data_IF_069215511777
#
_entry.id   IF_069215511777
#
_cell.length_a   1.000
_cell.length_b   1.000
_cell.length_c   1.000
_cell.angle_alpha   90.00
_cell.angle_beta   90.00
_cell.angle_gamma   90.00
#
_symmetry.space_group_name_H-M   'P 1'
#
loop_
_entity.id
_entity.type
_entity.pdbx_description
1 polymer ?
#
# COMPACT_ATOMS: atom_id res chain seq x y z
N UNK A 1 -20.52 -16.95 -0.51
CA UNK A 1 -20.37 -16.29 -0.62
C UNK A 1 -21.25 -14.96 0.12
N UNK A 2 -21.10 -14.83 1.52
CA UNK A 2 -21.65 -14.66 3.30
C UNK A 2 -21.72 -13.31 3.10
N UNK A 3 -21.08 -12.05 2.30
CA UNK A 3 -20.57 -10.93 2.38
C UNK A 3 -21.70 -10.35 1.18
N UNK A 4 -22.07 -10.89 -0.01
CA UNK A 4 -23.04 -10.37 -1.23
C UNK A 4 -22.01 -9.78 -1.84
N UNK A 5 -20.85 -10.57 -1.71
CA UNK A 5 -19.31 -9.75 -2.80
C UNK A 5 -19.91 -10.09 -4.47
N UNK A 6 -19.94 -9.74 -5.13
CA UNK A 6 -20.66 -10.59 -6.74
C UNK A 6 -19.14 -9.92 -8.07
N UNK A 7 -18.60 -9.43 -6.99
CA UNK A 7 -16.72 -8.75 -8.16
C UNK A 7 -16.47 -9.72 -8.53
N UNK A 8 -14.80 -10.63 -9.24
CA UNK A 8 -14.75 -11.56 -9.96
C UNK A 8 -13.70 -11.62 -8.53
N UNK A 9 -13.22 -13.09 -8.26
CA UNK A 9 -11.90 -12.95 -7.12
C UNK A 9 -11.16 -13.80 -7.61
N UNK A 10 -10.06 -13.58 -7.94
CA UNK A 10 -8.86 -14.68 -8.54
C UNK A 10 -7.78 -14.43 -7.43
N UNK A 11 -7.47 -15.78 -6.96
CA UNK A 11 -6.76 -15.57 -6.26
C UNK A 11 -5.03 -16.22 -7.22
N UNK A 12 -4.00 -15.33 -6.47
CA UNK A 12 -2.57 -15.66 -6.85
C UNK A 12 -1.64 -15.88 -6.13
N UNK A 13 -1.64 -17.14 -5.86
CA UNK A 13 -0.46 -17.90 -4.65
C UNK A 13 1.08 -18.00 -5.33
N UNK A 14 1.82 -17.45 -4.21
CA UNK A 14 2.94 -17.54 -3.89
C UNK A 14 3.70 -18.63 -3.17
N UNK A 15 4.17 -19.66 -3.93
CA UNK A 15 4.35 -20.92 -3.25
C UNK A 15 5.70 -20.75 -2.48
N UNK A 16 6.34 -20.00 -2.70
CA UNK A 16 7.15 -19.74 -2.39
C UNK A 16 7.69 -18.33 -0.75
N UNK A 17 6.86 -18.18 -0.84
CA UNK A 17 6.46 -16.67 0.22
C UNK A 17 7.61 -16.70 1.83
N UNK A 18 7.69 -17.89 2.71
CA UNK A 18 8.71 -17.95 3.12
C UNK A 18 10.27 -17.81 3.13
N UNK A 19 10.57 -16.94 1.39
CA UNK A 19 11.80 -17.24 1.05
C UNK A 19 12.08 -15.97 0.51
N UNK A 20 10.72 -15.21 -0.10
CA UNK A 20 10.53 -14.20 -0.53
C UNK A 20 9.86 -12.71 -0.14
N UNK A 21 10.03 -11.36 -0.71
CA UNK A 21 8.94 -10.46 -0.32
C UNK A 21 7.86 -10.14 -0.63
N UNK A 22 7.65 -9.26 -0.77
CA UNK A 22 6.04 -8.69 -1.48
C UNK A 22 6.59 -8.44 -2.40
N UNK A 23 7.05 -7.88 -3.31
CA UNK A 23 7.84 -7.56 -4.78
C UNK A 23 7.76 -8.91 -5.80
N UNK A 24 7.44 -10.18 -4.69
CA UNK A 24 7.40 -11.29 -5.68
C UNK A 24 6.17 -11.78 -5.97
N UNK A 25 5.57 -11.72 -4.66
CA UNK A 25 3.75 -11.72 -5.12
C UNK A 25 3.05 -10.98 -5.62
N UNK A 26 3.93 -9.79 -5.73
CA UNK A 26 2.98 -8.55 -7.08
C UNK A 26 3.11 -9.10 -8.13
N UNK A 27 4.61 -9.42 -8.54
CA UNK A 27 5.61 -9.72 -9.71
C UNK A 27 4.34 -11.21 -10.62
N UNK A 28 4.48 -11.73 -9.52
CA UNK A 28 2.91 -12.95 -10.21
C UNK A 28 1.01 -12.46 -10.50
N UNK A 29 1.42 -11.76 -9.82
CA UNK A 29 0.12 -10.86 -10.31
C UNK A 29 -0.11 -9.84 -11.34
N UNK A 30 1.48 -9.04 -12.01
CA UNK A 30 1.59 -8.10 -12.45
C UNK A 30 0.98 -8.14 -14.05
N UNK A 31 0.19 -9.66 -14.71
CA UNK A 31 0.07 -9.54 -16.13
C UNK A 31 -1.86 -8.95 -15.65
N UNK A 32 -1.84 -9.13 -14.66
CA UNK A 32 -3.30 -8.17 -14.23
C UNK A 32 -3.12 -6.92 -13.81
N UNK A 33 -2.46 -5.85 -13.83
CA UNK A 33 -2.30 -4.54 -13.90
C UNK A 33 -1.40 -3.77 -15.53
N UNK A 34 -1.79 -5.15 -16.47
CA UNK A 34 -2.01 -4.70 -17.88
C UNK A 34 -3.36 -5.14 -18.41
N UNK A 35 -3.70 -5.12 -17.82
CA UNK A 35 -5.65 -5.47 -18.70
C UNK A 35 -6.39 -3.86 -18.44
N UNK A 36 -6.50 -3.68 -16.84
CA UNK A 36 -6.82 -2.42 -16.36
C UNK A 36 -6.19 -1.51 -15.71
N UNK A 37 -6.61 -0.15 -15.67
CA UNK A 37 -6.21 0.12 -13.91
C UNK A 37 -6.33 -0.03 -12.67
N UNK A 38 -5.12 -0.11 -11.77
CA UNK A 38 -5.07 -0.86 -10.79
C UNK A 38 -4.88 -0.68 -9.03
N UNK A 39 -5.56 -0.40 -8.19
CA UNK A 39 -5.48 -0.14 -7.37
C UNK A 39 -4.54 -1.32 -6.36
N UNK A 40 -3.53 -0.93 -5.84
CA UNK A 40 -2.79 -1.59 -5.16
C UNK A 40 -2.72 -1.58 -3.15
N UNK A 41 -3.50 -2.59 -2.75
CA UNK A 41 -3.71 -2.27 -1.46
C UNK A 41 -2.81 -3.83 -0.82
N UNK A 42 -1.95 -3.20 0.47
CA UNK A 42 -1.79 -4.19 1.29
C UNK A 42 -2.74 -4.38 2.42
N UNK A 43 -2.65 -5.91 2.89
CA UNK A 43 -3.92 -6.59 3.99
C UNK A 43 -3.97 -6.15 5.00
N UNK A 44 -3.39 -5.71 5.83
CA UNK A 44 -3.33 -5.36 7.05
C UNK A 44 -3.69 -3.70 7.54
N UNK A 45 -4.12 -3.26 6.24
CA UNK A 45 -4.79 -1.96 6.49
C UNK A 45 -6.05 -1.44 6.87
N UNK A 46 -6.37 -0.85 7.99
CA UNK A 46 -7.90 -0.27 8.09
C UNK A 46 -7.60 0.69 7.53
N UNK A 47 -9.32 1.59 7.25
CA UNK A 47 -9.06 2.86 6.80
C UNK A 47 -10.56 3.25 6.53
N UNK A 48 -10.35 4.50 6.67
CA UNK A 48 -12.00 5.28 6.32
C UNK A 48 -12.74 4.63 5.20
N UNK A 49 -13.73 4.47 4.97
CA UNK A 49 -14.30 4.49 3.30
C UNK A 49 -14.43 5.78 2.10
N UNK A 50 -13.99 6.89 2.80
CA UNK A 50 -13.91 8.21 2.15
C UNK A 50 -12.48 8.74 1.35
N UNK A 51 -11.32 7.49 2.28
CA UNK A 51 -10.22 7.58 1.21
C UNK A 51 -9.65 6.78 0.22
N UNK A 52 -10.75 5.79 0.13
CA UNK A 52 -11.11 5.02 -1.18
C UNK A 52 -11.70 5.65 -2.53
N UNK A 53 -12.47 6.22 -2.04
CA UNK A 53 -13.53 7.70 -2.84
C UNK A 53 -12.77 8.72 -3.15
N UNK A 54 -12.40 9.14 -2.52
CA UNK A 54 -10.96 10.08 -3.01
C UNK A 54 -10.36 9.64 -3.92
N UNK A 55 -9.57 8.44 -3.68
CA UNK A 55 -8.60 8.13 -4.57
C UNK A 55 -8.79 7.79 -5.79
N UNK A 56 -10.00 7.00 -5.60
CA UNK A 56 -10.69 6.65 -7.40
C UNK A 56 -10.93 7.74 -8.09
N UNK A 57 -12.01 8.95 -7.23
CA UNK A 57 -12.28 10.25 -7.89
C UNK A 57 -11.18 10.98 -8.60
N UNK A 58 -9.48 11.36 -7.85
CA UNK A 58 -8.84 11.97 -8.26
C UNK A 58 -8.70 11.98 -9.88
N UNK A 59 -8.20 12.94 -9.93
CA UNK A 59 -8.49 12.53 -11.28
C UNK A 59 -6.73 12.76 -11.94
N UNK A 60 -6.16 12.52 -11.44
CA UNK A 60 -4.40 11.66 -11.48
C UNK A 60 -4.48 10.88 -11.63
N UNK A 61 -3.64 10.33 -12.50
CA UNK A 61 -3.81 8.83 -12.73
C UNK A 61 -3.21 7.62 -12.24
N UNK A 62 -1.72 8.02 -11.43
CA UNK A 62 -0.93 7.26 -11.35
C UNK A 62 -0.50 8.33 -9.69
N UNK A 63 -0.80 7.63 -8.40
CA UNK A 63 -1.02 8.18 -7.19
C UNK A 63 -0.13 7.11 -6.36
N UNK A 64 0.43 7.74 -5.25
CA UNK A 64 0.87 7.04 -3.99
C UNK A 64 -0.28 7.78 -2.79
N UNK A 65 -0.58 6.98 -1.82
CA UNK A 65 -1.41 7.80 -0.80
C UNK A 65 -0.53 8.09 0.12
N UNK A 66 -0.62 9.17 0.85
CA UNK A 66 0.54 9.36 1.91
C UNK A 66 -0.24 9.93 2.80
N UNK A 67 0.36 10.08 4.29
CA UNK A 67 0.03 10.64 5.31
C UNK A 67 1.15 11.92 5.90
N UNK A 68 0.75 13.12 6.55
CA UNK A 68 2.00 13.66 7.29
C UNK A 68 2.77 12.58 8.49
N UNK A 69 4.23 12.43 8.44
CA UNK A 69 4.50 11.42 8.97
C UNK A 69 4.57 11.90 10.53
N UNK A 70 4.19 10.91 11.48
CA UNK A 70 4.27 10.91 12.96
C UNK A 70 5.14 9.93 13.49
N UNK A 71 5.19 10.39 15.03
CA UNK A 71 6.60 9.47 15.21
C UNK A 71 6.36 8.05 15.73
N UNK A 72 5.02 7.59 15.71
CA UNK A 72 4.67 6.06 15.70
C UNK A 72 4.71 5.25 14.32
N UNK A 73 4.76 6.42 13.28
CA UNK A 73 4.92 4.93 12.21
C UNK A 73 6.23 4.89 11.13
N UNK A 74 6.18 3.59 10.77
CA UNK A 74 7.31 3.33 10.56
C UNK A 74 7.38 2.37 8.64
N UNK A 75 8.06 2.42 8.45
CA UNK A 75 8.17 1.72 6.85
C UNK A 75 8.82 2.26 5.90
N UNK A 76 8.12 2.82 4.95
CA UNK A 76 8.79 3.71 3.57
C UNK A 76 7.98 5.22 3.66
N UNK A 77 8.94 5.85 3.66
CA UNK A 77 8.92 7.29 3.78
C UNK A 77 8.84 8.16 2.43
N UNK A 78 8.66 9.06 2.14
CA UNK A 78 9.26 10.02 1.21
C UNK A 78 8.95 11.57 1.58
N UNK A 79 8.99 11.92 0.40
CA UNK A 79 9.21 13.61 0.42
C UNK A 79 8.65 14.28 -0.93
N UNK A 80 7.37 15.20 -0.70
CA UNK A 80 7.07 15.72 -1.69
C UNK A 80 7.43 17.19 -2.08
N UNK A 81 7.25 17.79 -3.59
CA UNK A 81 7.16 19.31 -3.46
C UNK A 81 6.19 19.93 -3.47
N UNK A 82 5.81 21.00 -3.87
CA UNK A 82 5.13 22.24 -4.18
C UNK A 82 3.54 21.43 -4.85
N UNK A 83 4.15 20.91 -5.83
CA UNK A 83 3.32 19.79 -6.66
C UNK A 83 2.92 18.53 -6.72
N UNK A 84 3.56 18.14 -5.25
CA UNK A 84 3.26 17.01 -4.68
C UNK A 84 4.04 15.92 -5.85
N UNK A 85 5.00 16.37 -6.46
CA UNK A 85 5.61 14.65 -7.13
C UNK A 85 6.67 14.39 -6.33
N UNK A 86 6.48 13.26 -6.20
CA UNK A 86 7.90 12.51 -5.20
C UNK A 86 9.02 12.67 -5.88
N UNK A 87 9.85 13.47 -4.73
CA UNK A 87 11.32 13.82 -4.69
C UNK A 87 12.46 12.99 -3.96
N UNK A 88 12.00 12.26 -3.12
CA UNK A 88 12.61 11.22 -2.33
C UNK A 88 11.76 10.37 -2.05
N UNK A 89 12.12 9.09 -2.41
CA UNK A 89 11.48 7.30 -1.51
C UNK A 89 12.33 7.10 -0.64
N UNK A 90 12.24 7.41 0.74
CA UNK A 90 13.01 6.87 2.06
C UNK A 90 12.66 5.45 2.44
N UNK A 91 13.52 4.39 2.14
CA UNK A 91 13.20 3.15 2.87
C UNK A 91 13.29 3.44 4.51
N UNK A 92 13.17 2.49 5.42
CA UNK A 92 12.50 2.78 6.91
C UNK A 92 14.06 2.38 7.46
N UNK A 93 14.61 1.87 6.75
CA UNK A 93 16.17 1.27 7.35
C UNK A 93 17.41 2.55 7.09
N UNK A 94 16.61 3.86 6.19
CA UNK A 94 17.64 4.96 6.23
C UNK A 94 16.84 6.08 6.62
N UNK A 95 15.90 5.86 6.93
CA UNK A 95 14.86 6.95 7.81
C UNK A 95 16.04 7.87 8.79
N UNK A 96 15.60 9.26 9.00
CA UNK A 96 16.71 9.76 9.84
C UNK A 96 15.29 10.49 11.00
N UNK A 97 15.31 9.91 12.05
CA UNK A 97 13.80 10.21 12.70
C UNK A 97 13.75 11.31 13.84
N UNK A 98 15.82 12.22 13.50
CA UNK A 98 15.76 13.23 13.78
C UNK A 98 14.98 14.66 13.07
N UNK A 99 15.04 14.11 11.42
CA UNK A 99 14.51 15.40 10.53
C UNK A 99 13.17 14.76 9.93
N UNK A 100 12.47 14.67 10.40
CA UNK A 100 10.90 14.28 9.61
C UNK A 100 10.47 15.41 9.34
N UNK A 101 10.69 16.33 9.57
CA UNK A 101 9.84 17.68 8.94
C UNK A 101 9.53 17.55 7.55
N UNK A 102 8.53 17.80 6.71
CA UNK A 102 8.41 17.50 5.42
C UNK A 102 8.21 16.25 4.89
N UNK A 103 8.53 15.16 5.66
CA UNK A 103 8.23 13.50 5.54
C UNK A 103 6.68 13.10 5.27
N UNK A 104 6.19 12.09 4.83
CA UNK A 104 5.47 11.50 4.56
C UNK A 104 5.14 10.41 4.62
N UNK A 105 5.13 9.41 5.33
CA UNK A 105 4.66 7.47 5.43
C UNK A 105 3.75 6.95 4.19
N UNK A 106 3.79 6.37 3.51
CA UNK A 106 3.13 5.94 2.70
C UNK A 106 1.99 4.87 2.96
N UNK A 107 0.83 5.21 2.40
CA UNK A 107 -0.53 4.68 3.76
C UNK A 107 -0.43 3.18 2.81
N UNK A 108 0.75 2.79 2.05
CA UNK A 108 0.72 1.57 1.22
C UNK A 108 -0.42 0.80 0.52
N UNK A 109 -0.99 2.17 -0.22
CA UNK A 109 -2.18 2.41 -1.11
C UNK A 109 -1.69 2.97 -2.22
N UNK A 110 -1.98 2.86 -3.27
CA UNK A 110 -1.63 3.07 -4.85
C UNK A 110 -2.97 2.88 -5.63
N UNK A 111 -2.46 4.11 -6.68
CA UNK A 111 -3.42 4.15 -7.90
C UNK A 111 -2.83 3.89 -9.09
N UNK A 112 -2.28 2.67 -9.58
CA UNK A 112 -1.41 2.59 -10.87
C UNK A 112 -2.73 2.63 -12.33
N UNK A 113 -2.39 3.79 -12.91
CA UNK A 113 -2.74 3.63 -14.28
C UNK A 113 -2.43 2.72 -15.04
N UNK A 114 -2.93 1.81 -15.75
CA UNK A 114 -2.66 0.32 -16.79
C UNK A 114 -1.19 0.96 -17.83
N UNK A 115 -1.60 2.36 -18.37
CA UNK A 115 0.13 2.80 -18.83
C UNK A 115 1.49 3.19 -18.13
N UNK A 116 0.82 3.57 -16.51
CA UNK A 116 2.51 3.87 -15.97
C UNK A 116 2.51 1.96 -15.67
N UNK A 117 1.73 1.25 -15.31
CA UNK A 117 2.04 -0.18 -15.61
C UNK A 117 2.62 -0.73 -16.03
N UNK A 118 2.65 -0.78 -17.84
CA UNK A 118 2.75 -1.34 -18.72
C UNK A 118 4.20 -0.54 -19.06
N UNK A 119 4.65 0.57 -18.76
CA UNK A 119 5.45 1.61 -19.65
C UNK A 119 6.24 1.59 -18.50
N UNK A 120 5.95 1.67 -17.50
CA UNK A 120 7.35 2.51 -16.09
C UNK A 120 7.15 1.03 -15.59
N UNK A 121 5.99 0.34 -14.28
CA UNK A 121 6.07 -0.35 -13.02
C UNK A 121 7.02 -1.65 -13.71
N UNK A 122 5.72 -2.37 -14.65
CA UNK A 122 6.77 -3.62 -14.64
C UNK A 122 7.97 -4.03 -15.50
N UNK A 123 8.52 -3.22 -16.77
CA UNK A 123 10.06 -3.27 -16.90
C UNK A 123 11.06 -3.01 -15.77
N UNK A 124 10.73 -2.31 -14.92
CA UNK A 124 11.35 -1.64 -13.60
C UNK A 124 11.77 -2.74 -12.25
N UNK A 125 10.00 -3.43 -12.48
CA UNK A 125 9.91 -4.50 -11.57
C UNK A 125 10.59 -5.80 -11.89
N UNK A 126 10.42 -6.24 -13.51
CA UNK A 126 10.99 -7.25 -14.38
C UNK A 126 13.09 -6.96 -13.91
N UNK A 127 13.25 -6.21 -14.10
CA UNK A 127 14.82 -5.80 -14.11
C UNK A 127 15.71 -5.86 -12.86
N UNK A 128 14.66 -5.15 -11.86
CA UNK A 128 14.69 -5.03 -10.20
C UNK A 128 14.65 -6.59 -9.89
N UNK A 129 13.85 -7.24 -10.13
CA UNK A 129 14.36 -8.93 -9.61
C UNK A 129 15.36 -9.33 -10.20
N UNK A 130 15.53 -9.54 -11.65
CA UNK A 130 16.34 -9.96 -12.13
C UNK A 130 17.93 -9.65 -11.61
N UNK A 131 18.15 -8.38 -11.30
CA UNK A 131 19.00 -7.77 -11.34
C UNK A 131 19.59 -8.08 -9.29
N UNK A 132 18.79 -8.16 -8.38
CA UNK A 132 18.53 -7.82 -6.98
C UNK A 132 17.92 -8.86 -6.38
N UNK A 133 17.16 -9.27 -7.11
CA UNK A 133 16.72 -10.37 -6.51
C UNK A 133 15.41 -10.52 -6.31
N UNK A 134 14.31 -11.48 -5.31
CA UNK A 134 13.30 -11.38 -4.65
C UNK A 134 12.33 -11.41 -3.74
N UNK A 135 13.75 -10.94 -2.78
CA UNK A 135 13.55 -10.63 -1.47
C UNK A 135 13.44 -9.49 -0.98
N UNK A 136 13.06 -8.45 -1.82
CA UNK A 136 12.40 -6.85 -1.30
C UNK A 136 11.18 -6.63 -1.23
N UNK A 137 11.09 -4.94 -0.65
CA UNK A 137 9.55 -4.63 -1.19
C UNK A 137 9.51 -4.26 -2.38
N UNK A 138 8.51 -3.94 -2.98
CA UNK A 138 7.75 -3.66 -4.13
C UNK A 138 8.05 -1.83 -4.45
N UNK A 139 8.01 -1.12 -3.40
CA UNK A 139 8.65 0.01 -2.74
C UNK A 139 9.42 0.47 -3.83
N UNK A 140 10.69 -0.21 -3.65
CA UNK A 140 11.69 -0.41 -4.05
C UNK A 140 12.02 -0.12 -5.31
N UNK A 141 11.40 -0.67 -6.06
CA UNK A 141 10.89 -0.34 -7.57
C UNK A 141 10.18 0.91 -7.97
N UNK A 142 9.29 1.47 -6.91
CA UNK A 142 8.75 2.80 -7.04
C UNK A 142 10.26 4.20 -7.10
N UNK A 143 10.63 3.63 -5.64
CA UNK A 143 12.23 4.20 -5.68
C UNK A 143 12.44 4.67 -6.77
N UNK A 144 13.20 3.08 -7.68
CA UNK A 144 14.08 3.47 -8.68
C UNK A 144 13.40 4.29 -9.77
N UNK A 145 12.14 4.75 -10.01
CA UNK A 145 11.43 5.19 -11.14
C UNK A 145 11.25 6.54 -10.81
N UNK A 146 10.61 6.69 -9.49
CA UNK A 146 10.92 8.42 -9.12
C UNK A 146 12.24 9.06 -9.10
N UNK A 147 13.52 8.62 -9.36
CA UNK A 147 14.41 9.09 -9.67
C UNK A 147 14.49 9.42 -11.09
N UNK A 148 13.16 9.09 -12.34
CA UNK A 148 13.41 8.74 -13.63
C UNK A 148 12.81 10.64 -13.76
N UNK A 149 13.49 11.56 -14.96
CA UNK A 149 12.91 12.80 -14.99
C UNK A 149 11.20 12.81 -15.52
N UNK A 150 10.83 11.88 -16.01
CA UNK A 150 9.17 11.32 -16.97
C UNK A 150 9.10 9.96 -15.50
N UNK A 151 8.67 10.41 -14.10
CA UNK A 151 8.19 9.91 -13.76
C UNK A 151 6.79 10.44 -13.54
N UNK A 152 5.61 9.54 -13.80
CA UNK A 152 4.20 9.52 -13.47
C UNK A 152 3.46 9.65 -11.80
N UNK A 153 4.23 9.18 -11.30
CA UNK A 153 3.30 8.90 -10.03
C UNK A 153 4.32 10.09 -9.02
N UNK A 154 2.97 10.21 -8.63
CA UNK A 154 3.03 11.86 -7.45
C UNK A 154 1.95 11.36 -6.55
N UNK A 155 2.50 12.07 -5.14
CA UNK A 155 1.92 11.79 -4.11
C UNK A 155 0.52 12.41 -3.74
N UNK A 156 -0.44 11.59 -3.14
CA UNK A 156 -1.86 12.25 -2.79
C UNK A 156 -1.82 11.90 -1.70
N UNK A 157 -1.96 13.17 -0.86
CA UNK A 157 -1.85 14.03 0.48
C UNK A 157 -3.32 13.29 1.42
N UNK A 158 -3.39 12.71 2.65
CA UNK A 158 -4.58 12.54 2.94
C UNK A 158 -4.52 14.08 3.71
N UNK A 159 -5.92 14.73 4.15
CA UNK A 159 -6.39 15.66 5.13
C UNK A 159 -7.06 15.46 6.14
N UNK A 160 -6.39 14.41 7.02
CA UNK A 160 -6.78 14.13 7.93
C UNK A 160 -8.05 12.26 8.39
N UNK A 161 -8.15 12.25 7.02
CA UNK A 161 -8.71 10.32 7.24
C UNK A 161 -7.79 9.46 8.20
N UNK A 162 -9.08 9.29 9.04
CA UNK A 162 -8.22 7.49 9.33
C UNK A 162 -7.40 6.29 8.78
N UNK A 163 -6.69 6.11 9.09
CA UNK A 163 -6.27 4.93 8.86
C UNK A 163 -5.39 4.17 9.95
N UNK A 164 -5.19 2.95 9.60
CA UNK A 164 -3.77 2.49 10.51
C UNK A 164 -3.56 0.98 9.70
N UNK A 165 -2.10 0.50 9.78
CA UNK A 165 -1.38 0.04 9.91
C UNK A 165 -1.87 -1.18 10.97
N UNK A 166 -1.49 -2.62 11.04
CA UNK A 166 -1.70 -3.17 12.00
C UNK A 166 -0.66 -4.52 11.78
N UNK A 167 0.13 -4.27 12.14
CA UNK A 167 1.08 -5.97 11.53
C UNK A 167 2.03 -6.60 13.36
N UNK A 168 0.48 -6.37 14.30
CA UNK A 168 0.36 -6.89 15.61
C UNK A 168 -0.37 -6.52 16.87
N UNK A 169 -0.51 -7.30 17.58
CA UNK A 169 -1.70 -6.83 18.93
C UNK A 169 -2.12 -5.50 19.20
N UNK A 170 -0.79 -5.28 19.65
CA UNK A 170 -1.01 -3.85 20.34
C UNK A 170 -1.48 -2.55 18.82
N UNK A 171 -0.87 -2.94 17.84
CA UNK A 171 -1.63 -1.84 16.73
C UNK A 171 -3.08 -2.45 16.32
N UNK A 172 -3.59 -3.73 16.51
CA UNK A 172 -4.68 -3.91 16.54
C UNK A 172 -5.98 -3.19 17.90
N UNK A 173 -5.25 -3.17 18.65
CA UNK A 173 -5.97 -2.33 19.78
C UNK A 173 -6.10 -0.67 19.84
N UNK A 174 -5.06 -0.19 19.17
CA UNK A 174 -4.51 1.34 18.65
C UNK A 174 -5.89 1.48 17.60
N UNK A 175 -6.10 0.53 16.63
CA UNK A 175 -6.81 0.92 15.47
C UNK A 175 -8.74 0.54 15.73
N UNK A 176 -8.90 -0.45 16.57
CA UNK A 176 -9.98 -0.15 17.21
C UNK A 176 -10.44 0.89 18.27
N UNK A 177 -9.41 1.42 18.97
CA UNK A 177 -9.78 2.51 19.66
C UNK A 177 -9.50 4.03 19.06
N UNK A 178 -9.21 3.83 17.75
CA UNK A 178 -9.16 4.75 16.32
C UNK A 178 -10.54 4.78 16.18
N UNK A 179 -10.94 3.87 15.46
CA UNK A 179 -12.19 3.45 14.78
C UNK A 179 -13.34 3.05 15.94
N UNK A 180 -13.14 3.10 17.22
CA UNK A 180 -14.64 2.75 18.57
C UNK A 180 -15.51 3.69 17.93
N UNK A 181 -15.71 4.83 17.27
CA UNK A 181 -16.71 5.55 17.60
C UNK A 181 -17.21 5.32 15.97
N UNK A 182 -16.87 4.85 15.41
CA UNK A 182 -17.58 4.57 13.87
C UNK A 182 -18.35 3.23 13.87
N UNK A 183 -19.71 3.70 14.35
CA UNK A 183 -20.68 2.16 15.06
C UNK A 183 -21.02 1.35 13.50
N UNK A 184 -20.46 1.66 12.26
CA UNK A 184 -20.03 0.96 11.76
C UNK A 184 -19.69 -0.29 11.54
N UNK A 185 -18.24 0.25 11.55
CA UNK A 185 -16.74 -0.55 10.86
C UNK A 185 -17.06 -1.68 12.65
N UNK A 186 -17.09 -1.43 13.62
CA UNK A 186 -17.02 -2.88 14.74
C UNK A 186 -18.09 -3.31 14.84
N UNK A 187 -19.18 -3.19 14.22
CA UNK A 187 -20.30 -3.76 14.05
C UNK A 187 -20.39 -5.32 12.77
N UNK A 188 -19.62 -4.64 11.80
CA UNK A 188 -19.07 -5.17 10.91
C UNK A 188 -18.70 -6.43 10.38
N UNK A 189 -17.38 -6.11 11.69
CA UNK A 189 -16.08 -7.39 11.64
C UNK A 189 -16.32 -7.90 12.96
N UNK A 190 -16.38 -7.70 13.87
CA UNK A 190 -16.47 -8.00 15.62
C UNK A 190 -17.83 -8.74 16.02
N UNK A 191 -18.94 -8.58 15.15
CA UNK A 191 -20.49 -9.03 15.70
C UNK A 191 -20.52 -10.19 15.12
N UNK A 192 -20.28 -10.84 14.41
CA UNK A 192 -20.04 -12.40 13.75
C UNK A 192 -18.73 -13.43 13.89
N UNK A 193 -17.59 -12.91 14.86
CA UNK A 193 -16.98 -13.73 14.72
C UNK A 193 -15.92 -14.10 16.19
N UNK A 194 -16.80 -14.38 16.92
CA UNK A 194 -16.42 -14.52 18.22
C UNK A 194 -15.43 -15.55 18.22
N UNK A 195 -14.20 -15.41 17.78
CA UNK A 195 -13.35 -16.53 18.19
C UNK A 195 -11.61 -15.68 17.89
N UNK A 196 -11.14 -16.12 19.12
CA UNK A 196 -9.79 -15.39 19.19
C UNK A 196 -8.86 -16.27 17.80
N UNK A 197 -8.70 -15.70 16.84
CA UNK A 197 -7.66 -15.41 16.07
C UNK A 197 -6.33 -15.14 16.11
N UNK A 198 -5.34 -16.35 16.46
CA UNK A 198 -3.82 -16.05 16.37
C UNK A 198 -3.99 -15.81 14.94
N UNK A 199 -3.69 -14.15 14.52
CA UNK A 199 -3.04 -14.23 12.98
C UNK A 199 -1.69 -14.76 12.99
N UNK A 200 -1.28 -15.77 12.39
CA UNK A 200 0.08 -16.15 11.85
C UNK A 200 0.37 -14.74 11.33
N UNK A 201 1.72 -14.57 11.43
CA UNK A 201 2.30 -13.41 10.48
C UNK A 201 1.50 -13.06 9.10
N UNK A 202 0.82 -11.94 9.20
CA UNK A 202 0.20 -12.02 7.86
C UNK A 202 1.39 -11.28 7.10
N UNK A 203 2.58 -11.88 6.16
CA UNK A 203 3.18 -11.59 5.84
C UNK A 203 2.86 -11.64 4.28
N UNK A 204 2.88 -10.59 3.61
CA UNK A 204 2.66 -10.46 2.27
C UNK A 204 1.67 -10.85 1.51
N UNK A 205 0.58 -10.49 1.51
CA UNK A 205 -0.98 -9.98 0.55
C UNK A 205 -0.93 -8.99 0.11
N UNK A 206 -0.48 -9.37 -0.90
CA UNK A 206 -1.04 -7.63 -2.19
C UNK A 206 -2.03 -7.97 -2.53
N UNK A 207 -3.49 -7.21 -2.72
CA UNK A 207 -4.67 -7.34 -3.10
C UNK A 207 -4.28 -6.31 -4.25
N UNK A 208 -4.86 -6.82 -5.50
CA UNK A 208 -5.14 -5.82 -6.93
C UNK A 208 -6.92 -6.20 -7.27
N UNK A 209 -7.12 -4.84 -7.08
CA UNK A 209 -8.68 -4.55 -7.76
C UNK A 209 -8.84 -4.05 -8.44
#
# INVERSE_FOLDING_TARGET
NTLGITTPITFVDNPIYDKTNNIYSLSLAKDYMREDDTLLFESDIILEDRILTSLIEDPRETLALVDEYKPWMDGTCLRLDENDKIIDFISGKKFDFTNTKGCYKTVNIYKFSKHFAEKQYIPFLDAYQEALGVNEYYEQVLRVITMLDGAEIVGKRLEGEKWYEIDDEQDLDIAEALFADDKDVSRKYYGRYGGFWRFPKMLDYCYLV
#
